data_IF_029367440726
#
_entry.id   IF_029367440726
#
_cell.length_a   1.000
_cell.length_b   1.000
_cell.length_c   1.000
_cell.angle_alpha   90.00
_cell.angle_beta   90.00
_cell.angle_gamma   90.00
#
_symmetry.space_group_name_H-M   'P 1'
#
loop_
_entity.id
_entity.type
_entity.pdbx_description
1 polymer ?
#
# COMPACT_ATOMS: atom_id res chain seq x y z
N UNK A 1 -17.96 21.47 -31.57
CA UNK A 1 -17.05 20.16 -30.86
C UNK A 1 -16.39 20.88 -29.06
N UNK A 2 -16.92 20.14 -28.47
CA UNK A 2 -16.20 19.70 -27.20
C UNK A 2 -14.83 19.82 -26.85
N UNK A 3 -14.04 20.73 -26.31
CA UNK A 3 -12.61 20.17 -26.14
C UNK A 3 -12.53 20.24 -24.64
N UNK A 4 -11.34 19.98 -24.25
CA UNK A 4 -10.97 19.85 -22.55
C UNK A 4 -9.82 20.10 -22.59
N UNK A 5 -9.36 20.76 -21.14
CA UNK A 5 -8.14 20.87 -20.98
C UNK A 5 -7.71 20.46 -20.01
N UNK A 6 -7.08 19.10 -19.28
CA UNK A 6 -6.75 18.65 -18.21
C UNK A 6 -5.49 19.96 -17.94
N UNK A 7 -5.79 20.81 -16.92
CA UNK A 7 -4.67 21.56 -16.49
C UNK A 7 -3.44 21.34 -15.29
N UNK A 8 -4.02 20.89 -14.60
CA UNK A 8 -3.48 19.90 -13.11
C UNK A 8 -4.04 18.66 -12.94
N UNK A 9 -3.20 17.41 -12.71
CA UNK A 9 -2.66 16.58 -11.99
C UNK A 9 -1.79 16.61 -10.84
N UNK A 10 -2.25 15.95 -9.33
CA UNK A 10 -1.81 15.84 -8.56
C UNK A 10 -2.27 14.52 -8.13
N UNK A 11 -1.29 13.69 -7.21
CA UNK A 11 -0.97 12.18 -6.32
C UNK A 11 -0.17 12.10 -5.28
N UNK A 12 -0.46 11.72 -4.50
CA UNK A 12 0.70 11.05 -3.21
C UNK A 12 1.20 10.29 -4.12
N UNK A 13 2.33 10.11 -4.19
CA UNK A 13 3.44 9.11 -4.64
C UNK A 13 3.33 8.03 -3.49
N UNK A 14 3.07 6.84 -4.36
CA UNK A 14 2.60 5.69 -3.79
C UNK A 14 3.57 4.78 -4.02
N UNK A 15 4.22 3.92 -3.39
CA UNK A 15 5.03 2.52 -3.94
C UNK A 15 4.34 1.22 -3.87
N UNK A 16 4.44 0.36 -4.90
CA UNK A 16 4.39 -0.57 -4.59
C UNK A 16 5.00 -1.89 -4.41
N UNK A 17 5.44 -2.64 -3.07
CA UNK A 17 4.60 -3.06 -2.26
C UNK A 17 5.55 -4.13 -1.77
N UNK A 18 6.32 -3.95 -0.43
CA UNK A 18 6.55 -5.15 0.27
C UNK A 18 5.64 -6.32 0.17
N UNK A 19 6.04 -7.49 0.00
CA UNK A 19 4.79 -8.79 -0.32
C UNK A 19 5.97 -9.75 0.29
N UNK A 20 5.15 -10.76 0.25
CA UNK A 20 5.95 -12.02 0.75
C UNK A 20 6.94 -12.60 0.26
N UNK A 21 7.23 -12.04 -0.81
CA UNK A 21 8.45 -12.73 -2.15
C UNK A 21 9.44 -11.73 -1.77
N UNK A 22 9.53 -10.38 -1.28
CA UNK A 22 10.58 -9.22 -1.28
C UNK A 22 10.88 -8.76 -0.19
N UNK A 23 10.40 -9.39 1.24
CA UNK A 23 10.19 -8.84 2.46
C UNK A 23 10.77 -9.27 3.42
N UNK A 24 12.33 -9.88 3.30
CA UNK A 24 12.97 -10.57 4.49
C UNK A 24 14.77 -9.75 4.32
N UNK A 25 15.05 -9.40 5.04
CA UNK A 25 16.61 -9.20 5.07
C UNK A 25 16.98 -10.08 6.61
N UNK A 26 18.06 -10.78 5.87
CA UNK A 26 18.63 -12.05 7.09
C UNK A 26 19.89 -11.22 7.05
N UNK A 27 20.58 -11.48 8.49
CA UNK A 27 21.47 -10.66 9.31
C UNK A 27 22.10 -11.40 10.59
N UNK A 28 23.43 -11.25 10.71
CA UNK A 28 23.93 -11.80 12.09
C UNK A 28 24.84 -10.54 12.31
N UNK A 29 24.71 -10.54 14.09
CA UNK A 29 25.24 -10.03 14.88
C UNK A 29 26.35 -10.71 15.21
N UNK A 30 27.69 -9.87 15.28
CA UNK A 30 29.15 -10.09 15.77
C UNK A 30 29.05 -10.58 17.71
N UNK A 31 29.60 -11.87 17.06
CA UNK A 31 29.96 -13.20 18.35
C UNK A 31 28.62 -13.84 18.57
N UNK A 32 27.86 -13.94 17.55
CA UNK A 32 26.47 -14.62 17.31
C UNK A 32 26.69 -15.70 16.23
N UNK A 33 26.36 -16.80 15.68
CA UNK A 33 26.20 -17.85 14.86
C UNK A 33 24.49 -17.76 14.19
N UNK A 34 23.98 -17.08 14.80
CA UNK A 34 22.44 -17.48 14.29
C UNK A 34 22.36 -16.36 13.43
N UNK A 35 21.40 -16.69 12.18
CA UNK A 35 20.83 -16.02 11.30
C UNK A 35 19.73 -15.44 11.77
N UNK A 36 19.75 -14.35 12.14
CA UNK A 36 18.22 -13.49 11.90
C UNK A 36 17.45 -13.24 10.65
N UNK A 37 16.60 -13.54 10.97
CA UNK A 37 15.40 -13.33 9.47
C UNK A 37 14.57 -11.81 10.07
N UNK A 38 14.67 -10.68 9.21
CA UNK A 38 13.67 -9.81 9.61
C UNK A 38 12.65 -9.58 8.50
N UNK A 39 11.66 -9.61 9.08
CA UNK A 39 10.50 -9.50 8.27
C UNK A 39 9.91 -8.45 8.14
N UNK A 40 10.06 -7.55 6.97
CA UNK A 40 9.33 -6.33 6.98
C UNK A 40 7.84 -6.81 6.52
N UNK A 41 6.55 -5.90 7.14
CA UNK A 41 5.45 -5.77 6.89
C UNK A 41 5.19 -6.46 5.53
N UNK A 42 4.06 -6.65 4.78
CA UNK A 42 3.55 -6.26 3.60
C UNK A 42 2.75 -5.53 3.50
N UNK A 43 2.72 -4.88 2.46
CA UNK A 43 2.34 -3.20 2.58
C UNK A 43 3.31 -2.15 1.70
N UNK A 44 2.37 -1.19 1.61
CA UNK A 44 3.18 0.59 0.86
C UNK A 44 3.92 1.16 1.86
N UNK A 45 4.73 1.47 1.13
CA UNK A 45 5.85 2.08 2.29
C UNK A 45 6.62 3.24 1.33
N UNK A 46 6.24 4.29 2.39
CA UNK A 46 6.71 5.92 1.68
C UNK A 46 8.29 6.06 1.90
N UNK A 47 9.03 7.41 1.74
CA UNK A 47 10.49 7.55 1.99
C UNK A 47 10.58 7.17 3.71
N UNK A 48 9.48 8.47 4.05
CA UNK A 48 9.00 8.49 5.55
C UNK A 48 8.71 7.35 6.44
N UNK A 49 8.20 6.19 5.84
CA UNK A 49 7.94 5.24 6.93
C UNK A 49 9.04 3.60 6.83
N UNK A 50 9.01 3.97 5.42
CA UNK A 50 10.41 2.68 4.72
C UNK A 50 11.22 2.43 5.75
N UNK A 51 12.27 3.59 5.73
CA UNK A 51 13.54 2.65 6.95
C UNK A 51 12.97 3.06 8.56
N UNK A 52 11.85 3.29 9.18
CA UNK A 52 10.95 2.84 10.26
C UNK A 52 11.01 1.72 10.31
N UNK A 53 9.94 0.94 9.08
CA UNK A 53 9.66 -0.64 9.20
C UNK A 53 11.19 -1.78 9.22
N UNK A 54 11.86 -1.23 8.53
CA UNK A 54 13.47 -1.39 8.48
C UNK A 54 13.49 -2.42 9.32
N UNK A 55 14.04 -0.59 10.17
CA UNK A 55 14.37 -0.94 11.69
C UNK A 55 13.79 -1.31 12.81
N UNK A 56 12.59 -1.39 12.84
CA UNK A 56 11.72 -2.05 13.48
C UNK A 56 11.63 -4.10 13.32
N UNK A 57 11.76 -4.21 12.03
CA UNK A 57 12.07 -5.59 11.50
C UNK A 57 12.87 -6.17 11.92
N UNK A 58 14.23 -5.33 11.68
CA UNK A 58 15.52 -6.06 12.14
C UNK A 58 15.32 -6.01 13.84
N UNK A 59 15.32 -4.66 14.72
CA UNK A 59 15.13 -5.08 16.32
C UNK A 59 14.33 -5.84 16.68
N UNK A 60 13.04 -6.18 15.95
CA UNK A 60 12.10 -7.19 16.62
C UNK A 60 12.81 -8.90 16.71
N UNK A 61 13.77 -8.80 15.07
CA UNK A 61 14.46 -10.03 14.81
C UNK A 61 15.83 -10.41 15.79
N UNK A 62 16.35 -9.12 15.71
CA UNK A 62 18.07 -9.49 16.36
C UNK A 62 17.97 -9.57 18.00
N UNK A 63 18.87 -9.06 18.29
CA UNK A 63 18.96 -9.15 19.68
C UNK A 63 19.30 -7.89 20.32
N UNK A 64 19.45 -6.70 19.74
CA UNK A 64 20.42 -5.13 19.90
C UNK A 64 18.58 -4.56 19.13
N UNK A 65 18.91 -3.28 19.05
CA UNK A 65 18.14 -1.88 18.56
C UNK A 65 19.05 -1.21 16.91
N UNK A 66 18.33 -0.86 16.17
CA UNK A 66 18.74 -0.48 15.23
C UNK A 66 18.16 0.94 14.70
N UNK A 67 18.76 2.00 14.21
CA UNK A 67 18.29 2.72 13.23
C UNK A 67 18.43 2.54 11.51
N UNK A 68 17.68 3.37 10.89
CA UNK A 68 17.89 3.53 9.56
C UNK A 68 17.40 5.04 8.93
N UNK A 69 18.59 5.05 7.93
CA UNK A 69 18.03 6.80 7.33
C UNK A 69 18.46 6.20 5.87
N UNK A 70 17.44 7.21 5.12
CA UNK A 70 17.45 7.13 3.89
C UNK A 70 18.15 8.44 3.22
N UNK A 71 19.49 8.58 2.48
CA UNK A 71 19.85 10.12 2.07
C UNK A 71 18.49 10.13 0.48
N UNK A 72 18.12 11.24 0.20
CA UNK A 72 17.41 11.51 -0.84
C UNK A 72 18.26 12.25 -1.67
N UNK A 73 19.54 12.33 -2.06
CA UNK A 73 20.25 12.80 -2.57
C UNK A 73 21.26 11.59 -3.08
N UNK A 74 21.65 10.69 -2.12
CA UNK A 74 22.50 9.57 -2.58
C UNK A 74 21.85 8.54 -3.31
N UNK A 75 20.42 8.90 -2.81
CA UNK A 75 19.28 7.46 -2.42
C UNK A 75 19.67 6.15 -2.37
N UNK A 76 20.47 6.24 -0.82
CA UNK A 76 21.36 5.05 0.12
C UNK A 76 20.13 5.13 1.14
N UNK A 77 20.30 4.10 1.91
CA UNK A 77 19.82 3.52 2.42
C UNK A 77 21.12 3.18 3.60
N UNK A 78 20.91 3.99 4.95
CA UNK A 78 22.03 3.90 6.14
C UNK A 78 21.10 2.80 7.53
N UNK A 79 22.17 1.94 7.59
CA UNK A 79 21.40 0.94 8.94
C UNK A 79 22.86 0.80 9.83
N UNK A 80 22.00 1.03 11.30
CA UNK A 80 23.26 1.52 12.27
C UNK A 80 22.88 0.83 13.55
N UNK A 81 23.55 -0.42 13.92
CA UNK A 81 23.17 -0.81 15.16
C UNK A 81 23.13 -0.05 16.48
N UNK A 82 22.31 -0.09 17.61
CA UNK A 82 22.63 0.98 18.38
C UNK A 82 23.29 0.02 19.81
N UNK A 83 23.21 -0.94 19.83
CA UNK A 83 23.30 -2.18 20.64
C UNK A 83 25.21 -2.11 20.51
N UNK A 84 26.04 -2.84 21.35
CA UNK A 84 27.75 -3.65 21.64
C UNK A 84 27.62 -3.94 20.46
N UNK A 85 26.88 -4.54 19.90
CA UNK A 85 27.52 -5.56 18.37
C UNK A 85 27.52 -5.55 17.54
N UNK A 86 28.78 -5.68 16.51
CA UNK A 86 28.34 -4.99 15.03
C UNK A 86 27.38 -6.15 14.30
N UNK A 87 27.37 -5.27 13.10
CA UNK A 87 26.45 -6.45 12.67
C UNK A 87 26.89 -6.79 10.48
N UNK A 88 26.27 -7.78 10.16
CA UNK A 88 25.97 -7.66 8.61
C UNK A 88 25.10 -8.39 8.30
N UNK A 89 24.79 -7.81 6.90
CA UNK A 89 23.62 -8.03 5.98
C UNK A 89 24.51 -9.32 5.19
N UNK A 90 23.47 -10.59 4.77
CA UNK A 90 23.37 -11.44 4.54
C UNK A 90 22.76 -10.97 2.74
N UNK A 91 23.87 -11.98 1.45
CA UNK A 91 23.16 -12.06 0.71
C UNK A 91 22.05 -12.85 0.32
N UNK A 92 21.10 -12.47 -0.99
CA UNK A 92 19.93 -13.64 -1.42
C UNK A 92 20.10 -14.99 -1.35
N UNK A 93 21.38 -15.15 -2.11
CA UNK A 93 21.74 -16.47 -1.30
C UNK A 93 21.66 -17.00 0.19
N UNK A 94 21.30 -16.37 0.95
CA UNK A 94 21.69 -16.67 2.21
C UNK A 94 20.46 -16.01 3.41
N UNK A 95 19.36 -15.94 2.43
CA UNK A 95 17.87 -15.34 3.02
C UNK A 95 17.77 -14.01 2.88
N UNK A 96 18.06 -13.46 2.12
CA UNK A 96 17.67 -11.67 2.05
C UNK A 96 16.52 -11.71 0.67
N UNK A 97 15.22 -11.93 0.76
CA UNK A 97 14.57 -11.67 -0.44
C UNK A 97 14.57 -10.07 -0.60
N UNK A 98 14.84 -8.93 0.19
CA UNK A 98 14.38 -7.45 -0.09
C UNK A 98 15.58 -6.70 -0.21
N UNK A 99 16.54 -8.00 -1.02
CA UNK A 99 18.08 -6.79 -1.45
C UNK A 99 17.66 -6.06 -1.83
N UNK A 100 16.88 -6.14 -3.23
CA UNK A 100 16.57 -4.98 -4.29
C UNK A 100 15.34 -3.38 -3.40
N UNK A 101 14.97 -3.75 -2.73
CA UNK A 101 14.09 -2.62 -1.75
C UNK A 101 15.22 -2.22 -0.64
N UNK A 102 16.13 -2.82 -0.15
CA UNK A 102 16.98 -2.28 0.46
C UNK A 102 18.55 -1.85 0.08
N UNK A 103 18.81 -1.72 -1.53
CA UNK A 103 19.81 -1.59 -2.12
C UNK A 103 20.57 -2.56 -1.89
N UNK A 104 20.83 -3.75 -0.96
CA UNK A 104 21.92 -4.64 -0.66
C UNK A 104 22.11 -5.32 -2.34
N UNK A 105 23.72 -5.94 -2.11
CA UNK A 105 23.92 -6.88 -2.85
C UNK A 105 23.46 -8.31 -2.95
N UNK A 106 22.90 -8.62 -4.31
CA UNK A 106 22.21 -10.03 -4.09
C UNK A 106 23.45 -11.40 -3.84
N UNK A 107 24.52 -10.47 -3.98
CA UNK A 107 25.59 -11.77 -4.14
C UNK A 107 26.59 -11.72 -3.17
N UNK A 108 26.62 -10.38 -2.55
CA UNK A 108 27.69 -10.15 -1.34
C UNK A 108 27.43 -9.62 -0.12
N UNK A 109 27.56 -10.40 1.07
CA UNK A 109 27.29 -9.73 2.59
C UNK A 109 27.87 -8.58 2.60
N UNK A 110 27.10 -8.05 3.63
CA UNK A 110 27.75 -6.40 3.87
C UNK A 110 29.65 -6.99 5.22
N UNK A 111 30.23 -6.48 5.22
CA UNK A 111 31.33 -6.49 6.71
C UNK A 111 30.56 -6.50 7.76
N UNK A 112 31.03 -6.75 9.13
CA UNK A 112 30.65 -6.51 10.06
C UNK A 112 30.94 -5.23 10.61
N UNK A 113 29.95 -4.18 10.68
CA UNK A 113 29.87 -2.63 11.17
C UNK A 113 29.27 -2.37 12.45
N UNK A 114 29.55 -1.37 12.59
CA UNK A 114 28.53 -0.58 13.48
C UNK A 114 27.22 0.14 12.39
N UNK A 115 27.85 0.58 11.53
CA UNK A 115 26.99 0.98 10.76
C UNK A 115 27.44 0.47 8.81
N UNK A 116 26.00 0.78 8.25
CA UNK A 116 26.45 0.27 7.05
C UNK A 116 25.51 0.99 6.12
N UNK A 117 26.22 1.90 5.15
CA UNK A 117 25.34 2.54 3.84
C UNK A 117 25.32 0.99 2.97
N UNK A 118 24.23 0.88 2.07
CA UNK A 118 24.22 -0.04 1.23
C UNK A 118 24.36 0.44 -0.03
N UNK A 119 25.34 -0.49 -0.86
CA UNK A 119 25.98 -0.38 -1.74
C UNK A 119 25.20 0.46 -2.91
N UNK A 120 24.16 0.02 -3.08
CA UNK A 120 22.99 0.20 -4.53
C UNK A 120 22.59 1.32 -4.36
N UNK A 121 22.12 2.32 -5.05
CA UNK A 121 21.11 2.97 -4.73
C UNK A 121 19.73 2.50 -4.91
N UNK A 122 18.76 3.04 -4.09
CA UNK A 122 17.09 2.36 -4.14
C UNK A 122 16.11 3.51 -4.48
N UNK A 123 15.76 3.28 -5.53
CA UNK A 123 14.90 4.24 -5.87
C UNK A 123 13.28 4.53 -5.16
N UNK A 124 13.53 4.61 -3.78
CA UNK A 124 12.73 5.52 -2.76
C UNK A 124 11.54 6.37 -3.80
N UNK A 125 12.54 7.06 -4.38
CA UNK A 125 11.48 8.11 -5.22
C UNK A 125 11.33 7.88 -6.55
N UNK A 126 9.88 7.44 -6.52
CA UNK A 126 9.34 6.72 -8.01
C UNK A 126 9.71 6.84 -9.26
N UNK A 127 10.93 6.96 -9.76
CA UNK A 127 10.97 7.64 -11.01
C UNK A 127 10.87 7.14 -11.94
N UNK A 128 9.75 5.89 -12.42
CA UNK A 128 9.44 5.26 -13.76
C UNK A 128 8.01 6.33 -13.80
N UNK A 129 7.53 6.75 -15.25
CA UNK A 129 6.81 7.60 -15.50
C UNK A 129 5.69 6.82 -15.52
N UNK A 130 4.98 7.27 -14.99
CA UNK A 130 3.33 7.06 -15.01
C UNK A 130 2.51 7.57 -15.87
N UNK A 131 1.63 6.79 -16.58
CA UNK A 131 0.68 7.40 -17.77
C UNK A 131 -0.37 7.80 -16.83
N UNK A 132 -1.09 9.16 -16.87
CA UNK A 132 -2.52 9.48 -16.87
C UNK A 132 -3.13 8.81 -18.29
N UNK A 133 -3.82 8.13 -17.97
CA UNK A 133 -5.39 7.54 -18.70
C UNK A 133 -6.35 7.60 -18.43
N UNK A 134 -7.36 8.29 -19.24
CA UNK A 134 -9.21 8.32 -19.16
C UNK A 134 -9.73 7.14 -20.00
N UNK A 135 -10.93 6.91 -19.45
CA UNK A 135 -11.95 6.48 -20.22
C UNK A 135 -12.75 6.74 -21.46
N UNK A 136 -12.41 8.32 -21.86
CA UNK A 136 -12.56 9.30 -23.10
C UNK A 136 -11.49 8.78 -23.86
N UNK A 137 -11.93 8.65 -25.18
CA UNK A 137 -11.09 8.61 -26.71
C UNK A 137 -10.81 10.74 -26.81
N UNK A 138 -8.83 10.57 -26.60
CA UNK A 138 -8.81 12.06 -26.80
C UNK A 138 -8.44 11.64 -28.65
N UNK A 139 -8.79 12.62 -29.35
CA UNK A 139 -8.18 12.79 -30.63
C UNK A 139 -6.45 12.76 -30.48
N UNK A 140 -5.37 11.73 -31.03
CA UNK A 140 -3.85 11.89 -31.08
C UNK A 140 -3.95 10.90 -29.83
N UNK A 141 -4.19 10.53 -29.25
CA UNK A 141 -3.91 10.12 -27.82
C UNK A 141 -3.54 8.65 -28.35
N UNK A 142 -1.96 8.18 -27.87
CA UNK A 142 -1.62 6.72 -27.92
C UNK A 142 -2.70 6.06 -27.22
N UNK A 143 -3.60 4.67 -27.59
CA UNK A 143 -3.91 3.51 -27.22
C UNK A 143 -2.94 2.51 -26.96
N UNK A 144 -3.09 2.22 -25.29
CA UNK A 144 -2.59 0.61 -24.87
C UNK A 144 -3.44 -0.65 -25.26
N UNK A 145 -3.13 -0.57 -26.26
CA UNK A 145 -3.54 -1.79 -27.02
C UNK A 145 -3.83 -3.30 -26.47
N UNK A 146 -3.07 -3.20 -25.22
CA UNK A 146 -3.49 -4.41 -24.61
C UNK A 146 -3.98 -4.82 -23.40
N UNK A 147 -4.76 -3.81 -22.89
CA UNK A 147 -5.69 -3.53 -21.83
C UNK A 147 -6.98 -3.71 -22.14
N UNK A 148 -7.52 -4.88 -21.69
CA UNK A 148 -8.85 -5.54 -22.29
C UNK A 148 -10.16 -5.17 -22.14
N UNK A 149 -10.12 -3.64 -21.22
CA UNK A 149 -11.15 -2.83 -20.56
C UNK A 149 -10.98 -1.32 -21.25
N UNK A 150 -12.42 -1.11 -21.93
CA UNK A 150 -12.52 0.20 -21.88
C UNK A 150 -11.68 1.28 -22.42
N UNK A 151 -11.13 0.84 -23.79
CA UNK A 151 -10.10 2.23 -24.72
C UNK A 151 -9.58 3.86 -23.59
N UNK A 152 -8.63 2.99 -22.93
CA UNK A 152 -7.60 4.37 -21.89
C UNK A 152 -6.98 4.76 -23.48
N UNK A 153 -7.25 6.38 -23.34
CA UNK A 153 -6.51 6.67 -23.85
C UNK A 153 -5.74 7.14 -22.99
N UNK A 154 -4.06 7.41 -23.42
CA UNK A 154 -3.30 8.27 -22.38
C UNK A 154 -2.90 9.79 -22.73
N UNK A 155 -3.17 10.51 -21.83
CA UNK A 155 -3.50 12.04 -22.00
C UNK A 155 -2.12 12.34 -21.79
N UNK A 156 -1.39 12.04 -20.41
CA UNK A 156 -0.03 12.31 -20.61
C UNK A 156 0.91 11.40 -20.41
N UNK A 157 2.54 11.88 -19.93
CA UNK A 157 3.24 11.15 -19.24
C UNK A 157 3.75 11.73 -17.79
N UNK A 158 3.53 11.80 -16.95
CA UNK A 158 3.99 12.03 -16.07
C UNK A 158 5.27 11.54 -15.32
N UNK A 159 6.25 12.03 -15.09
CA UNK A 159 7.39 11.88 -14.98
C UNK A 159 7.36 12.27 -13.18
N UNK A 160 7.36 11.84 -12.24
CA UNK A 160 7.50 12.21 -11.06
C UNK A 160 8.47 12.54 -10.76
N UNK A 161 8.52 13.92 -10.51
CA UNK A 161 9.96 14.43 -9.73
C UNK A 161 10.55 13.92 -8.54
N UNK A 162 11.51 13.78 -7.99
CA UNK A 162 11.93 12.72 -7.03
C UNK A 162 12.12 14.00 -5.85
N UNK A 163 11.40 14.90 -5.89
CA UNK A 163 11.62 15.74 -4.41
C UNK A 163 10.13 16.07 -4.11
N UNK A 164 8.90 15.40 -4.06
CA UNK A 164 7.74 16.04 -3.70
C UNK A 164 6.92 14.48 -2.70
N UNK A 165 6.63 14.14 -1.60
CA UNK A 165 5.75 13.37 -1.70
C UNK A 165 4.41 13.51 -2.72
N UNK A 166 4.57 14.46 -3.19
CA UNK A 166 2.82 14.95 -4.34
C UNK A 166 3.28 15.05 -5.39
N UNK A 167 3.19 14.41 -6.65
CA UNK A 167 3.41 14.26 -7.97
C UNK A 167 2.77 15.31 -8.71
N UNK A 168 2.91 16.82 -9.43
CA UNK A 168 1.91 17.39 -9.54
C UNK A 168 2.69 17.36 -11.27
N UNK A 169 1.78 17.05 -12.28
CA UNK A 169 1.89 17.68 -13.46
C UNK A 169 0.99 18.06 -13.47
N UNK A 170 1.25 19.62 -14.65
CA UNK A 170 0.50 21.16 -14.82
C UNK A 170 0.81 20.96 -16.51
N UNK A 171 -0.35 21.28 -17.00
CA UNK A 171 -0.35 21.60 -18.54
C UNK A 171 -0.37 23.30 -18.84
N UNK A 172 0.31 23.77 -18.21
CA UNK A 172 0.66 25.43 -18.66
C UNK A 172 0.54 25.49 -19.84
N UNK A 173 0.85 24.85 -21.04
CA UNK A 173 1.36 25.71 -22.50
C UNK A 173 0.59 24.04 -23.22
N UNK A 174 -0.49 23.34 -23.00
CA UNK A 174 -0.48 21.91 -23.99
C UNK A 174 -1.95 22.49 -24.67
N UNK A 175 -2.34 22.10 -25.92
CA UNK A 175 -3.24 22.04 -26.38
C UNK A 175 -4.56 21.33 -25.87
N UNK A 176 -5.90 22.09 -26.22
CA UNK A 176 -7.37 21.75 -25.87
C UNK A 176 -7.13 20.39 -26.37
N UNK A 177 -7.61 19.29 -25.72
CA UNK A 177 -7.77 17.85 -26.32
C UNK A 177 -9.47 17.81 -27.14
N UNK A 178 -9.37 17.99 -28.25
CA UNK A 178 -10.67 17.75 -28.73
C UNK A 178 -11.59 16.12 -28.50
N UNK A 179 -12.95 16.35 -27.71
CA UNK A 179 -13.41 15.20 -27.19
C UNK A 179 -14.55 14.78 -28.49
N UNK A 180 -14.25 13.77 -29.00
CA UNK A 180 -15.52 13.02 -30.22
C UNK A 180 -16.90 12.78 -29.49
N UNK A 181 -16.95 12.25 -28.53
CA UNK A 181 -17.85 11.66 -27.07
C UNK A 181 -18.86 13.05 -26.34
N UNK A 182 -19.80 13.03 -26.45
CA UNK A 182 -21.15 13.82 -25.32
C UNK A 182 -20.35 13.10 -23.93
N UNK A 183 -19.87 13.92 -23.08
CA UNK A 183 -19.24 13.23 -22.44
C UNK A 183 -20.05 13.75 -20.53
N UNK A 184 -20.48 12.23 -20.08
CA UNK A 184 -21.13 12.63 -19.15
C UNK A 184 -20.39 11.97 -17.70
N UNK A 185 -18.98 11.16 -17.97
CA UNK A 185 -18.57 11.09 -16.86
C UNK A 185 -16.87 10.86 -17.61
N UNK A 186 -16.06 11.80 -17.18
CA UNK A 186 -14.68 11.11 -16.96
C UNK A 186 -13.68 10.84 -16.14
N UNK A 187 -13.37 9.83 -15.82
CA UNK A 187 -12.56 8.91 -15.30
C UNK A 187 -10.97 8.73 -15.53
N UNK A 188 -10.11 9.23 -14.54
CA UNK A 188 -8.72 9.01 -14.55
C UNK A 188 -8.36 7.94 -13.79
N UNK A 189 -7.07 7.09 -14.48
CA UNK A 189 -6.41 6.44 -13.78
C UNK A 189 -5.18 6.53 -14.28
N UNK A 190 -4.20 6.01 -13.14
CA UNK A 190 -2.76 6.13 -13.36
C UNK A 190 -2.06 4.90 -13.83
N UNK A 191 -1.50 4.48 -15.05
CA UNK A 191 -0.82 3.52 -14.99
C UNK A 191 0.61 3.63 -15.03
N UNK A 192 1.47 2.13 -14.50
CA UNK A 192 3.10 1.81 -14.40
C UNK A 192 3.06 2.41 -15.97
N UNK A 193 3.69 3.12 -16.27
CA UNK A 193 4.67 2.85 -17.84
C UNK A 193 4.97 1.25 -17.80
N UNK A 194 5.73 1.02 -16.57
CA UNK A 194 6.96 -0.26 -17.44
C UNK A 194 6.06 -1.91 -17.04
N UNK A 195 4.74 -1.74 -16.20
CA UNK A 195 3.70 -2.72 -15.59
C UNK A 195 2.21 -2.96 -16.44
N UNK A 196 2.09 -1.94 -17.12
CA UNK A 196 1.09 -1.46 -17.67
C UNK A 196 0.16 -1.89 -16.58
N UNK A 197 0.21 -1.73 -15.12
CA UNK A 197 -1.09 -2.15 -13.97
C UNK A 197 -1.25 -0.81 -13.60
N UNK A 198 -2.44 -0.49 -12.99
CA UNK A 198 -3.15 0.11 -12.18
C UNK A 198 -2.06 0.64 -10.60
N UNK A 199 -1.85 1.79 -10.89
CA UNK A 199 -1.38 2.41 -9.70
C UNK A 199 -1.90 2.71 -8.90
N UNK A 200 -2.20 1.78 -7.53
CA UNK A 200 -2.93 2.12 -6.58
C UNK A 200 -2.55 3.41 -5.34
N UNK A 201 -3.65 4.39 -5.19
CA UNK A 201 -3.42 5.33 -4.61
C UNK A 201 -3.98 5.22 -3.13
N UNK A 202 -3.05 5.49 -2.16
CA UNK A 202 -3.58 5.47 -0.97
C UNK A 202 -4.16 6.84 -0.82
N UNK A 203 -4.35 7.60 -1.47
CA UNK A 203 -4.58 9.32 -1.51
C UNK A 203 -5.64 9.67 -2.71
N UNK A 204 -6.53 10.22 -2.73
CA UNK A 204 -7.41 11.03 -3.90
C UNK A 204 -6.39 11.50 -4.90
N UNK A 205 -6.65 10.65 -6.22
CA UNK A 205 -6.04 11.55 -7.58
C UNK A 205 -7.01 12.85 -7.66
N UNK A 206 -5.91 14.46 -7.62
CA UNK A 206 -6.72 15.14 -7.50
C UNK A 206 -6.25 15.42 -8.98
N UNK A 207 -7.52 16.58 -9.41
CA UNK A 207 -7.84 17.26 -10.46
C UNK A 207 -8.31 18.50 -10.82
N UNK A 208 -7.20 19.09 -11.65
CA UNK A 208 -7.77 20.36 -12.20
C UNK A 208 -8.16 20.49 -14.03
N UNK A 209 -9.70 20.73 -14.13
CA UNK A 209 -9.98 20.92 -15.21
C UNK A 209 -10.31 22.14 -15.96
N UNK A 210 -10.45 22.45 -17.38
CA UNK A 210 -11.27 23.71 -17.83
C UNK A 210 -11.83 23.28 -19.16
N UNK A 211 -12.76 23.43 -18.96
CA UNK A 211 -13.64 23.27 -20.30
C UNK A 211 -13.77 24.56 -21.10
N UNK A 212 -13.90 24.32 -22.44
CA UNK A 212 -13.71 25.71 -23.49
C UNK A 212 -15.16 25.34 -23.71
N UNK A 213 -16.08 26.40 -23.24
CA UNK A 213 -17.45 26.34 -23.86
C UNK A 213 -17.69 27.32 -25.38
N UNK A 214 -18.01 26.25 -26.58
CA UNK A 214 -17.50 27.11 -27.77
C UNK A 214 -18.40 28.16 -28.08
N UNK A 215 -19.44 28.08 -27.35
CA UNK A 215 -20.09 29.83 -27.34
C UNK A 215 -19.70 30.94 -27.02
N UNK A 216 -18.79 30.66 -25.64
CA UNK A 216 -17.74 31.88 -25.30
C UNK A 216 -17.02 32.73 -26.04
N UNK A 217 -17.65 33.63 -26.86
CA UNK A 217 -16.67 34.62 -27.82
C UNK A 217 -15.82 35.31 -27.06
N UNK A 218 -14.53 34.89 -27.47
CA UNK A 218 -13.15 35.53 -26.95
C UNK A 218 -13.46 36.90 -27.14
N UNK A 219 -13.86 38.04 -26.05
CA UNK A 219 -13.72 39.24 -25.42
C UNK A 219 -11.93 39.47 -24.93
N UNK A 220 -10.84 38.98 -26.33
CA UNK A 220 -9.83 39.79 -25.65
C UNK A 220 -9.33 40.42 -26.84
N UNK A 221 -9.55 41.13 -27.04
CA UNK A 221 -8.47 42.08 -28.43
C UNK A 221 -7.45 42.35 -27.60
N UNK A 222 -6.16 42.23 -28.50
CA UNK A 222 -4.52 42.75 -28.02
C UNK A 222 -5.15 44.42 -28.24
N UNK A 223 -4.57 45.04 -27.55
CA UNK A 223 -4.54 46.47 -27.90
C UNK A 223 -3.12 46.34 -28.11
N UNK A 224 -3.41 46.50 -29.07
CA UNK A 224 -2.19 47.46 -30.96
C UNK A 224 -1.35 48.76 -29.57
N UNK A 225 -0.25 48.65 -29.31
CA UNK A 225 0.68 49.98 -29.03
C UNK A 225 1.67 49.80 -29.95
N UNK A 226 2.12 50.21 -30.88
CA UNK A 226 3.32 50.43 -32.05
C UNK A 226 3.90 51.97 -31.45
N UNK A 227 4.65 51.12 -31.06
CA UNK A 227 5.84 52.50 -30.75
C UNK A 227 6.92 51.77 -31.73
N UNK A 228 7.64 53.14 -32.89
CA UNK A 228 8.58 53.03 -33.68
C UNK A 228 9.94 52.54 -32.84
N UNK A 229 10.53 52.07 -34.18
CA UNK A 229 11.83 51.41 -33.82
C UNK A 229 12.96 52.78 -34.00
N UNK A 230 13.82 52.79 -32.97
CA UNK A 230 14.81 54.04 -33.27
C UNK A 230 15.60 53.55 -33.60
N UNK A 231 16.56 53.56 -34.84
CA UNK A 231 18.10 53.55 -35.03
C UNK A 231 19.04 53.07 -34.22
N UNK A 232 19.90 51.97 -34.72
CA UNK A 232 21.12 51.51 -34.14
C UNK A 232 22.30 51.92 -34.35
N UNK A 233 22.76 51.96 -33.15
CA UNK A 233 24.57 52.55 -33.24
C UNK A 233 25.64 51.69 -32.72
N UNK A 234 26.48 51.36 -33.11
CA UNK A 234 27.35 50.16 -33.12
C UNK A 234 27.73 50.05 -31.80
N UNK A 235 27.79 49.08 -31.62
CA UNK A 235 28.74 48.77 -30.36
C UNK A 235 30.25 48.16 -30.38
N UNK A 236 30.30 49.49 -29.08
CA UNK A 236 32.16 49.21 -28.77
C UNK A 236 32.48 48.45 -27.43
N UNK A 237 33.38 47.30 -27.96
CA UNK A 237 33.89 46.24 -27.03
C UNK A 237 34.54 47.16 -25.97
N UNK A 238 33.68 46.50 -24.50
CA UNK A 238 34.38 47.32 -23.16
C UNK A 238 34.77 46.16 -22.23
N UNK A 239 36.17 46.34 -21.63
CA UNK A 239 37.08 45.70 -20.80
C UNK A 239 36.08 45.14 -20.09
N UNK A 240 36.58 43.94 -19.42
CA UNK A 240 36.02 43.33 -18.27
C UNK A 240 37.07 44.07 -16.65
N UNK A 241 36.51 44.47 -16.10
CA UNK A 241 36.43 44.55 -15.02
C UNK A 241 36.45 43.42 -13.55
N UNK A 242 37.18 43.04 -12.99
CA UNK A 242 37.27 42.38 -11.97
C UNK A 242 36.27 42.57 -11.14
N UNK A 243 35.33 41.38 -10.72
CA UNK A 243 33.93 41.39 -9.63
C UNK A 243 34.34 41.28 -8.64
N UNK A 244 33.85 41.86 -7.32
CA UNK A 244 33.97 41.95 -5.83
C UNK A 244 33.58 40.90 -5.72
N UNK A 245 33.48 40.14 -4.18
CA UNK A 245 32.34 39.42 -3.39
C UNK A 245 31.33 39.89 -3.25
N UNK A 246 30.07 39.01 -3.25
CA UNK A 246 28.87 39.90 -2.11
C UNK A 246 28.59 40.25 -1.48
N UNK A 247 28.61 41.37 -1.03
CA UNK A 247 28.42 41.45 0.54
C UNK A 247 27.05 40.60 1.64
N UNK A 248 27.30 40.02 2.15
CA UNK A 248 26.14 39.35 3.18
C UNK A 248 25.00 40.30 3.30
N UNK A 249 23.56 40.18 2.73
CA UNK A 249 22.66 40.82 3.23
C UNK A 249 22.12 40.52 4.97
N UNK A 250 22.74 41.00 6.03
CA UNK A 250 21.92 41.51 7.21
C UNK A 250 20.49 41.00 6.97
N UNK A 251 20.61 39.63 7.76
CA UNK A 251 18.80 39.64 7.97
C UNK A 251 18.02 40.33 8.89
N UNK A 252 17.07 40.82 8.79
CA UNK A 252 16.63 41.61 9.76
C UNK A 252 15.85 41.26 10.74
N UNK A 253 15.62 41.26 11.94
CA UNK A 253 14.83 41.08 12.93
C UNK A 253 13.18 40.39 12.75
N UNK A 254 12.50 39.38 12.84
CA UNK A 254 10.62 39.58 12.57
C UNK A 254 10.29 40.24 13.67
N UNK A 255 9.24 40.84 12.83
CA UNK A 255 8.43 41.77 13.36
C UNK A 255 7.56 41.02 14.59
N UNK A 256 6.99 41.50 15.57
CA UNK A 256 6.37 41.01 16.68
C UNK A 256 4.83 40.94 15.46
N UNK A 257 4.51 41.46 14.91
CA UNK A 257 2.73 41.43 13.85
C UNK A 257 3.41 39.60 12.78
N UNK A 258 4.30 39.86 12.59
CA UNK A 258 4.76 38.48 11.58
C UNK A 258 4.48 37.42 12.71
N UNK A 259 5.12 37.33 14.03
CA UNK A 259 5.25 36.39 15.08
C UNK A 259 3.79 35.89 15.30
N UNK A 260 2.83 36.81 15.64
CA UNK A 260 1.48 36.54 16.20
C UNK A 260 0.95 36.36 15.16
N UNK A 261 1.14 36.28 13.93
CA UNK A 261 0.44 35.59 12.43
C UNK A 261 0.98 34.13 12.53
N UNK A 262 2.05 34.38 12.44
CA UNK A 262 2.76 32.79 12.29
C UNK A 262 2.16 31.95 13.45
N UNK A 263 1.95 32.02 14.80
CA UNK A 263 1.34 31.35 15.82
C UNK A 263 0.41 31.15 16.09
N UNK A 264 -0.53 31.96 15.14
CA UNK A 264 -1.96 31.99 14.79
C UNK A 264 -2.45 31.23 13.58
N UNK A 265 -1.32 31.07 12.99
CA UNK A 265 -1.28 29.54 11.40
C UNK A 265 -1.24 28.24 12.15
N UNK A 266 0.16 28.52 12.65
CA UNK A 266 0.53 26.91 13.07
C UNK A 266 -0.68 26.57 14.50
N UNK A 267 -1.35 27.19 15.01
CA UNK A 267 -2.65 26.78 15.41
C UNK A 267 -3.49 26.58 14.77
N UNK A 268 -4.15 27.05 13.64
CA UNK A 268 -4.76 26.66 12.80
C UNK A 268 -4.65 25.40 12.24
N UNK A 269 -3.64 24.92 11.81
CA UNK A 269 -3.14 23.72 10.75
C UNK A 269 -3.04 22.79 12.38
N UNK A 270 -2.77 22.97 13.60
CA UNK A 270 -2.84 21.64 14.43
C UNK A 270 -4.26 21.90 14.34
N UNK A 271 -5.01 22.37 14.71
CA UNK A 271 -6.20 22.42 14.87
C UNK A 271 -6.74 21.28 13.44
N UNK A 272 -6.81 21.47 12.43
CA UNK A 272 -7.20 20.99 11.09
C UNK A 272 -6.79 19.69 10.88
N UNK A 273 -5.39 19.72 11.65
CA UNK A 273 -4.63 18.29 11.62
C UNK A 273 -5.33 17.08 12.85
N UNK A 274 -5.99 17.31 13.66
CA UNK A 274 -6.09 16.64 14.58
C UNK A 274 -7.71 16.31 14.10
N UNK A 275 -8.54 17.51 13.50
CA UNK A 275 -9.77 17.45 12.74
C UNK A 275 -9.85 16.09 12.31
N UNK A 276 -9.02 15.98 10.74
CA UNK A 276 -8.35 15.43 10.02
C UNK A 276 -8.16 13.93 10.82
N UNK A 277 -7.11 13.50 11.90
CA UNK A 277 -6.84 12.46 12.44
C UNK A 277 -8.20 11.54 12.92
N UNK A 278 -9.06 12.69 13.76
CA UNK A 278 -10.44 12.07 14.43
C UNK A 278 -11.10 11.45 13.12
N UNK A 279 -11.36 11.89 12.11
CA UNK A 279 -12.28 12.15 10.89
C UNK A 279 -11.80 10.52 10.25
N UNK A 280 -10.30 10.37 9.79
CA UNK A 280 -10.33 9.36 9.73
C UNK A 280 -9.68 8.29 10.66
N UNK A 281 -9.84 8.11 11.80
CA UNK A 281 -10.20 6.95 13.27
C UNK A 281 -11.64 6.98 12.93
N UNK A 282 -12.75 7.49 12.96
CA UNK A 282 -14.17 7.49 12.73
C UNK A 282 -14.50 6.54 11.19
N UNK A 283 -13.71 6.83 10.13
CA UNK A 283 -13.90 5.95 9.06
C UNK A 283 -12.93 4.84 9.25
N UNK A 284 -12.08 4.15 10.09
CA UNK A 284 -11.33 3.02 10.00
C UNK A 284 -12.71 2.54 11.13
N UNK A 285 -13.24 3.28 12.12
CA UNK A 285 -13.87 2.04 12.97
C UNK A 285 -15.48 1.48 12.26
N UNK A 286 -16.08 2.73 10.91
CA UNK A 286 -16.70 2.23 10.09
C UNK A 286 -16.79 1.21 9.28
N UNK A 287 -15.37 1.03 8.68
CA UNK A 287 -15.14 -0.33 7.70
C UNK A 287 -14.30 -1.57 8.91
N UNK A 288 -14.36 -1.16 9.94
CA UNK A 288 -14.11 -2.39 11.39
C UNK A 288 -15.09 -3.30 11.29
N UNK A 289 -16.23 -2.24 11.51
CA UNK A 289 -18.15 -2.56 11.61
C UNK A 289 -18.53 -3.07 10.44
N UNK A 290 -18.34 -2.50 9.10
CA UNK A 290 -18.53 -3.07 7.95
C UNK A 290 -18.10 -4.64 7.92
N UNK A 291 -16.42 -4.87 7.93
CA UNK A 291 -15.53 -5.59 7.82
C UNK A 291 -16.64 -7.12 8.68
N UNK A 292 -17.04 -6.67 10.06
CA UNK A 292 -17.19 -7.80 10.77
C UNK A 292 -18.56 -7.96 10.41
N UNK A 293 -19.86 -7.16 9.88
CA UNK A 293 -21.13 -7.56 9.48
C UNK A 293 -20.84 -8.33 7.54
N UNK A 294 -20.08 -8.31 7.38
CA UNK A 294 -19.44 -9.30 6.04
C UNK A 294 -18.81 -10.61 6.62
N UNK A 295 -18.02 -10.66 7.35
CA UNK A 295 -17.54 -11.53 8.11
C UNK A 295 -19.19 -12.45 8.75
N UNK A 296 -19.60 -11.70 9.51
CA UNK A 296 -21.18 -12.65 9.90
C UNK A 296 -22.08 -13.24 9.16
N UNK A 297 -21.73 -12.42 7.78
CA UNK A 297 -22.81 -12.70 6.89
C UNK A 297 -21.94 -14.35 5.65
N UNK A 298 -20.51 -14.42 5.84
CA UNK A 298 -20.41 -15.48 5.31
C UNK A 298 -20.32 -16.72 6.10
N UNK A 299 -20.26 -16.41 7.58
CA UNK A 299 -20.55 -17.76 8.42
C UNK A 299 -21.59 -17.93 8.51
N UNK A 300 -23.01 -17.22 8.06
CA UNK A 300 -23.96 -18.14 8.36
C UNK A 300 -24.37 -18.69 7.07
N UNK A 301 -24.05 -17.81 5.98
CA UNK A 301 -24.16 -18.64 4.88
C UNK A 301 -23.42 -20.21 4.72
N UNK A 302 -21.90 -20.07 5.42
CA UNK A 302 -21.11 -21.60 5.51
C UNK A 302 -22.07 -22.50 6.27
N UNK A 303 -22.78 -22.03 7.14
CA UNK A 303 -23.43 -22.73 8.20
C UNK A 303 -24.81 -23.16 7.58
N UNK A 304 -25.53 -22.53 6.90
CA UNK A 304 -26.63 -23.40 5.95
C UNK A 304 -26.17 -23.82 4.93
N UNK A 305 -25.24 -23.86 3.97
CA UNK A 305 -24.79 -24.99 3.15
C UNK A 305 -24.61 -26.07 3.87
N UNK A 306 -23.56 -26.06 4.96
CA UNK A 306 -23.37 -27.09 5.70
C UNK A 306 -25.15 -27.91 6.50
N UNK A 307 -25.96 -27.12 6.39
CA UNK A 307 -26.68 -27.94 7.04
C UNK A 307 -27.90 -28.65 6.09
N UNK A 308 -27.78 -27.47 4.60
CA UNK A 308 -28.45 -28.31 3.55
C UNK A 308 -27.41 -29.72 3.19
N UNK A 309 -26.28 -29.84 2.61
CA UNK A 309 -25.22 -30.68 2.75
C UNK A 309 -25.25 -32.17 3.76
N UNK A 310 -25.83 -31.76 4.96
CA UNK A 310 -26.40 -32.68 6.38
C UNK A 310 -27.61 -33.33 6.09
N UNK A 311 -28.57 -32.46 5.33
CA UNK A 311 -29.89 -33.04 4.89
C UNK A 311 -29.91 -33.85 3.92
N UNK A 312 -29.27 -33.46 3.06
CA UNK A 312 -28.95 -34.25 2.13
C UNK A 312 -28.45 -35.37 1.79
N UNK A 313 -27.35 -35.63 2.88
CA UNK A 313 -26.42 -37.27 3.23
C UNK A 313 -27.57 -37.71 3.94
N UNK A 314 -28.82 -37.37 5.04
CA UNK A 314 -29.41 -37.84 5.84
C UNK A 314 -30.06 -38.47 4.78
N UNK A 315 -30.86 -37.60 3.77
CA UNK A 315 -31.96 -37.97 2.95
C UNK A 315 -31.48 -39.80 1.86
N UNK A 316 -30.03 -39.37 1.47
CA UNK A 316 -29.58 -40.33 0.84
C UNK A 316 -29.35 -41.70 1.55
N UNK A 317 -29.14 -41.67 3.13
CA UNK A 317 -28.82 -42.62 3.95
C UNK A 317 -30.02 -43.37 4.02
N UNK A 318 -31.33 -42.66 4.34
CA UNK A 318 -32.92 -43.18 4.08
C UNK A 318 -33.33 -43.39 2.74
N UNK A 319 -32.97 -43.08 2.03
CA UNK A 319 -33.26 -44.12 0.35
C UNK A 319 -32.54 -45.40 0.43
N UNK A 320 -30.96 -45.46 0.86
CA UNK A 320 -30.80 -46.59 0.74
C UNK A 320 -31.30 -47.57 1.72
N UNK A 321 -31.48 -47.32 2.92
CA UNK A 321 -32.06 -47.82 4.09
C UNK A 321 -33.13 -48.75 3.33
N UNK A 322 -34.18 -48.12 2.60
CA UNK A 322 -35.57 -48.33 1.82
C UNK A 322 -35.69 -49.81 1.26
N UNK A 323 -34.33 -49.55 0.68
CA UNK A 323 -34.15 -50.13 -0.86
C UNK A 323 -33.18 -51.66 -0.63
N UNK A 324 -33.01 -51.84 0.89
CA UNK A 324 -32.44 -53.09 1.61
C UNK A 324 -33.68 -53.91 0.96
N UNK A 325 -32.95 -55.54 0.43
CA UNK A 325 -34.25 -56.51 0.77
C UNK A 325 -34.46 -57.15 1.90
N UNK A 326 -35.71 -57.12 1.75
CA UNK A 326 -36.22 -57.88 3.03
C UNK A 326 -36.00 -59.42 3.16
N UNK A 327 -35.09 -59.63 3.54
CA UNK A 327 -34.94 -61.05 4.46
C UNK A 327 -35.92 -61.19 5.28
N UNK A 328 -36.94 -62.58 4.47
CA UNK A 328 -37.91 -63.23 4.96
C UNK A 328 -37.08 -63.84 6.50
N UNK A 329 -37.92 -63.15 7.62
CA UNK A 329 -37.61 -63.43 8.68
C UNK A 329 -38.17 -65.11 8.78
N UNK A 330 -37.50 -66.36 9.09
CA UNK A 330 -37.32 -67.86 9.71
C UNK A 330 -38.75 -67.16 10.87
N UNK A 331 -40.03 -67.78 11.15
CA UNK A 331 -41.00 -67.89 12.19
C UNK A 331 -40.11 -68.25 12.90
N UNK A 332 -39.36 -67.87 14.44
CA UNK A 332 -39.38 -68.74 15.50
C UNK A 332 -40.80 -68.84 16.78
N UNK A 333 -40.56 -70.11 17.23
CA UNK A 333 -41.45 -70.17 17.71
C UNK A 333 -41.04 -70.41 19.37
N UNK A 334 -41.98 -69.74 20.09
CA UNK A 334 -41.71 -69.38 21.64
C UNK A 334 -41.41 -70.55 22.47
N UNK A 335 -40.53 -70.46 23.02
CA UNK A 335 -40.37 -70.82 24.56
C UNK A 335 -39.63 -69.92 25.61
N UNK A 336 -40.25 -70.07 26.56
CA UNK A 336 -39.92 -69.65 27.97
C UNK A 336 -38.98 -71.04 28.95
N UNK A 337 -38.00 -69.92 29.62
CA UNK A 337 -37.50 -70.89 31.12
C UNK A 337 -36.70 -69.94 31.42
N UNK A 338 -37.00 -69.55 33.02
CA UNK A 338 -36.31 -69.47 33.92
C UNK A 338 -34.31 -69.40 34.16
N UNK A 339 -33.70 -68.87 34.56
CA UNK A 339 -33.00 -68.86 35.53
C UNK A 339 -31.61 -69.97 35.65
N UNK A 340 -30.36 -69.73 35.70
CA UNK A 340 -29.48 -69.47 36.96
C UNK A 340 -27.90 -69.21 36.15
N UNK A 341 -27.07 -68.15 37.12
CA UNK A 341 -25.86 -68.45 37.25
C UNK A 341 -24.52 -67.85 36.39
N UNK A 342 -23.88 -67.07 36.90
CA UNK A 342 -22.38 -66.56 36.40
C UNK A 342 -21.09 -67.56 36.15
N UNK A 343 -20.47 -67.43 35.65
CA UNK A 343 -19.22 -66.21 36.07
C UNK A 343 -18.44 -65.89 34.84
N UNK A 344 -17.75 -65.14 35.36
CA UNK A 344 -16.49 -64.39 34.93
C UNK A 344 -15.89 -64.24 33.63
N UNK A 345 -15.20 -63.46 32.88
CA UNK A 345 -13.79 -63.09 32.14
C UNK A 345 -14.18 -63.15 30.74
N UNK A 346 -13.64 -62.32 29.92
CA UNK A 346 -13.12 -61.07 30.12
C UNK A 346 -12.88 -60.02 28.39
N UNK A 347 -12.84 -59.16 28.57
CA UNK A 347 -11.99 -58.32 27.38
C UNK A 347 -12.22 -57.01 27.07
N UNK A 348 -11.30 -56.30 26.74
CA UNK A 348 -10.68 -55.34 25.88
C UNK A 348 -11.72 -53.92 25.98
N UNK A 349 -11.36 -53.02 27.13
CA UNK A 349 -12.27 -51.62 27.02
C UNK A 349 -11.40 -51.23 25.73
N UNK A 350 -12.60 -50.27 25.55
CA UNK A 350 -12.16 -49.02 24.30
C UNK A 350 -12.85 -47.39 25.21
N UNK A 351 -11.45 -46.60 25.72
CA UNK A 351 -11.71 -46.45 26.32
C UNK A 351 -12.33 -44.58 25.60
N UNK A 352 -13.44 -44.31 25.59
CA UNK A 352 -13.79 -43.13 25.02
C UNK A 352 -13.46 -41.85 25.63
N UNK A 353 -12.16 -41.32 24.81
CA UNK A 353 -12.38 -39.79 25.60
C UNK A 353 -13.47 -38.76 25.46
N UNK A 354 -14.06 -38.64 26.58
CA UNK A 354 -15.11 -37.85 26.62
C UNK A 354 -14.34 -36.27 26.83
N UNK A 355 -14.42 -35.52 26.09
CA UNK A 355 -13.82 -33.59 26.63
C UNK A 355 -14.53 -33.47 27.12
N UNK A 356 -14.42 -32.88 28.17
CA UNK A 356 -15.02 -32.04 29.03
C UNK A 356 -14.96 -30.81 28.79
N UNK A 357 -16.13 -29.79 28.68
CA UNK A 357 -16.54 -28.93 28.46
C UNK A 357 -15.80 -27.66 29.76
N UNK A 358 -15.44 -27.18 30.08
CA UNK A 358 -15.18 -26.08 31.02
C UNK A 358 -14.94 -24.37 30.67
N UNK A 359 -15.92 -23.79 31.58
CA UNK A 359 -15.83 -22.63 30.96
C UNK A 359 -15.11 -21.82 32.02
N UNK A 360 -14.40 -20.84 31.68
CA UNK A 360 -13.52 -19.98 32.92
C UNK A 360 -13.70 -18.96 32.44
N UNK A 361 -13.88 -17.54 33.46
CA UNK A 361 -13.58 -16.36 33.15
C UNK A 361 -12.01 -15.86 32.65
N UNK A 362 -11.85 -15.02 32.28
CA UNK A 362 -10.48 -14.82 31.94
C UNK A 362 -10.54 -13.44 32.42
N UNK A 363 -9.19 -12.64 32.94
CA UNK A 363 -8.63 -11.52 33.82
C UNK A 363 -9.48 -10.08 33.56
N UNK A 364 -9.87 -10.10 32.41
CA UNK A 364 -11.40 -9.32 31.56
C UNK A 364 -12.74 -9.41 31.96
N UNK A 365 -12.91 -10.51 32.94
CA UNK A 365 -14.35 -11.07 32.85
C UNK A 365 -15.00 -11.55 31.86
N UNK A 366 -14.09 -11.99 30.59
CA UNK A 366 -14.90 -12.85 29.61
C UNK A 366 -15.00 -14.10 29.68
N UNK A 367 -16.08 -14.71 29.33
CA UNK A 367 -16.15 -16.29 29.17
C UNK A 367 -15.50 -16.73 28.41
N UNK A 368 -14.92 -17.21 28.71
CA UNK A 368 -13.47 -18.10 27.38
C UNK A 368 -14.01 -19.84 27.70
N UNK A 369 -14.19 -20.30 26.63
CA UNK A 369 -14.39 -22.03 26.64
C UNK A 369 -13.08 -22.50 26.45
N UNK A 370 -12.86 -22.78 27.05
CA UNK A 370 -11.35 -24.16 27.10
C UNK A 370 -11.61 -25.55 27.23
N UNK A 371 -11.06 -25.97 25.79
CA UNK A 371 -10.93 -27.45 25.27
C UNK A 371 -9.72 -27.93 26.11
N UNK A 372 -10.38 -28.95 27.13
CA UNK A 372 -8.95 -30.11 27.45
C UNK A 372 -9.44 -31.65 27.45
#
# INVERSE_FOLDING_TARGET
MEMMKVLSVSFLQDWDLVSSANNVIAFVEEGDSTIYNATIAPGNYSIANFPLAVADAMSAAGTQSYTVSYDGVSRKISIAATGPKKFKILPATRGTTAYILTGQSRWTETGYYQMVTLKNPVNLSGSYPVLLTSNIQVKGSRYLSDFNDSAQSVVAAVVPDSFGDVVTWTNDGGEWLPVDDTISKIEFYLIDSMTGLEVALNSPLTKQMEELDPNQESSAAPQENVEKPTEQVPVQQAEKKPEQPPMQKVKRPMTDKQRAALEKAQKARAAQLREMQAKREQEREEQEKQMKLDEAKRVLEQEKERKRKEKEERAMKRAKASNAPKKKQPATVSRAVRRTATPQRGSAGTKSKRLHLSTIKDSTGRMVRVYG
#
